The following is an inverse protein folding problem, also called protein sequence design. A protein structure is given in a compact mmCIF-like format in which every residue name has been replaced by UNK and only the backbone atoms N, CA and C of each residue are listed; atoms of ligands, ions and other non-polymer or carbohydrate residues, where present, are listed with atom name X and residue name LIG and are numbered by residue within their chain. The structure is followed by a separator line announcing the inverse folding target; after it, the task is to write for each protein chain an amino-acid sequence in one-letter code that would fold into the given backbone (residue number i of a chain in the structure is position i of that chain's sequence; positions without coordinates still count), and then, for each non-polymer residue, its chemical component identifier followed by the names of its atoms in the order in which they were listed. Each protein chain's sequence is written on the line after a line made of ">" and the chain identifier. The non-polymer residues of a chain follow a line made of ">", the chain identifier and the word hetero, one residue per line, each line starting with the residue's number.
data_IF_170175098147
#
_entry.id   IF_170175098147
#
_cell.length_a   1.000
_cell.length_b   1.000
_cell.length_c   1.000
_cell.angle_alpha   90.00
_cell.angle_beta   90.00
_cell.angle_gamma   90.00
#
_symmetry.space_group_name_H-M   'P 1'
#
loop_
_entity.id
_entity.type
_entity.pdbx_description
1 polymer ?
#
# COMPACT_ATOMS: atom_id res chain seq x y z
N UNK A 1 14.87 1.71 -10.41
CA UNK A 1 15.10 2.57 -10.48
C UNK A 1 14.02 3.93 -10.77
N UNK A 2 13.13 3.31 -11.62
CA UNK A 2 11.63 4.11 -11.61
C UNK A 2 10.73 3.68 -10.25
N UNK A 3 10.94 2.98 -9.73
CA UNK A 3 10.21 3.03 -8.20
C UNK A 3 10.62 4.36 -7.53
N UNK A 4 11.66 3.95 -7.64
CA UNK A 4 12.58 5.44 -6.58
C UNK A 4 11.50 7.11 -6.83
N UNK A 5 11.76 6.85 -8.00
CA UNK A 5 11.39 8.27 -8.89
C UNK A 5 9.83 8.53 -8.95
N UNK A 6 8.96 7.44 -8.88
CA UNK A 6 7.58 7.54 -9.01
C UNK A 6 7.05 7.55 -7.75
N UNK A 7 7.87 7.09 -6.43
CA UNK A 7 7.66 7.18 -5.13
C UNK A 7 8.08 8.85 -4.53
N UNK A 8 9.06 9.63 -5.23
CA UNK A 8 9.48 10.84 -4.78
C UNK A 8 8.30 11.79 -5.43
N UNK A 9 7.72 11.75 -6.95
CA UNK A 9 6.38 12.25 -7.57
C UNK A 9 5.23 12.96 -6.49
N UNK A 10 5.10 11.11 -6.25
CA UNK A 10 3.64 11.00 -5.82
C UNK A 10 3.92 11.28 -4.03
N UNK A 11 5.23 11.54 -3.49
CA UNK A 11 5.07 11.94 -2.55
C UNK A 11 5.24 13.21 -2.11
N UNK A 12 5.69 14.26 -3.08
CA UNK A 12 5.88 15.41 -3.04
C UNK A 12 4.64 16.02 -3.67
N UNK A 13 3.56 15.43 -4.26
CA UNK A 13 2.04 15.89 -4.98
C UNK A 13 1.03 14.90 -3.46
N UNK A 14 1.97 14.57 -2.82
CA UNK A 14 0.59 14.60 -1.49
C UNK A 14 1.12 15.06 -0.61
N UNK A 15 2.17 15.36 -0.12
CA UNK A 15 2.23 16.43 0.56
C UNK A 15 1.79 18.15 0.41
N UNK A 16 1.43 18.14 -1.18
CA UNK A 16 1.24 19.26 -2.18
C UNK A 16 -0.25 19.42 -1.44
N UNK A 17 -1.12 17.95 -1.82
CA UNK A 17 -2.46 17.99 -1.52
C UNK A 17 -2.84 18.33 -0.63
N UNK A 18 -2.02 17.64 0.91
CA UNK A 18 -2.65 18.06 1.78
C UNK A 18 -2.40 19.59 2.64
N UNK A 19 -1.11 20.23 2.19
CA UNK A 19 -0.67 21.50 2.61
C UNK A 19 -1.83 22.57 1.88
N UNK A 20 -2.70 21.71 0.60
CA UNK A 20 -3.51 23.17 -0.38
C UNK A 20 -4.96 22.65 0.65
N UNK A 21 -5.20 21.59 0.94
CA UNK A 21 -6.75 21.06 1.15
C UNK A 21 -6.56 20.40 2.69
N UNK A 22 -6.53 20.41 3.76
CA UNK A 22 -6.50 19.79 4.79
C UNK A 22 -7.66 18.71 4.94
N UNK A 23 -9.04 19.21 4.39
CA UNK A 23 -10.13 18.79 4.45
C UNK A 23 -9.89 17.17 3.94
N UNK A 24 -8.89 17.27 2.72
CA UNK A 24 -9.06 15.86 1.47
C UNK A 24 -9.27 15.07 2.64
N UNK A 25 -9.16 14.43 4.13
CA UNK A 25 -9.15 13.48 4.78
C UNK A 25 -10.49 13.47 5.47
N UNK A 26 -11.17 14.38 5.52
CA UNK A 26 -12.33 14.99 6.22
C UNK A 26 -14.00 14.54 5.49
N UNK A 27 -13.76 15.14 4.04
CA UNK A 27 -14.86 14.77 3.09
C UNK A 27 -13.71 13.58 1.81
N UNK A 28 -13.81 12.73 1.87
CA UNK A 28 -13.52 12.01 0.78
C UNK A 28 -14.63 12.15 -0.19
N UNK A 29 -15.76 12.35 -0.75
CA UNK A 29 -16.76 12.44 -1.04
C UNK A 29 -16.83 13.36 -2.30
N UNK A 30 -17.08 14.42 -1.72
CA UNK A 30 -16.89 15.47 -2.57
C UNK A 30 -15.78 16.80 -3.23
N UNK A 31 -14.71 16.17 -2.11
CA UNK A 31 -13.73 17.40 -2.58
C UNK A 31 -12.76 16.69 -3.16
N UNK A 32 -12.39 17.37 -4.39
CA UNK A 32 -11.35 17.17 -5.31
C UNK A 32 -10.54 18.42 -6.00
N UNK A 33 -9.31 17.52 -5.61
CA UNK A 33 -7.98 19.12 -5.49
C UNK A 33 -7.23 18.39 -7.08
N UNK A 34 -6.86 19.84 -7.82
CA UNK A 34 -6.15 19.21 -9.21
C UNK A 34 -4.72 18.57 -8.23
N UNK A 35 -4.05 18.78 -7.54
CA UNK A 35 -3.27 17.84 -7.40
C UNK A 35 -3.59 16.18 -6.76
N UNK A 36 -4.74 15.95 -6.11
CA UNK A 36 -5.30 14.74 -5.52
C UNK A 36 -5.39 13.82 -7.01
N UNK A 37 -5.96 14.54 -7.97
CA UNK A 37 -6.26 13.68 -9.18
C UNK A 37 -5.42 13.35 -9.82
N UNK A 38 -4.21 14.57 -10.01
CA UNK A 38 -2.52 14.12 -10.77
C UNK A 38 -1.89 12.81 -10.19
N UNK A 39 -2.10 13.18 -8.95
CA UNK A 39 -1.36 12.03 -7.62
C UNK A 39 -1.84 10.22 -8.15
N UNK A 40 -3.11 10.95 -8.41
CA UNK A 40 -3.80 9.23 -8.94
C UNK A 40 -3.69 8.53 -10.04
N UNK A 41 -3.88 10.04 -10.68
CA UNK A 41 -3.43 9.44 -12.49
C UNK A 41 -1.77 9.02 -12.69
N UNK A 42 -1.08 9.81 -12.17
CA UNK A 42 0.46 9.37 -12.47
C UNK A 42 0.51 7.86 -11.27
N UNK A 43 -0.31 7.61 -10.51
CA UNK A 43 -0.42 6.12 -9.35
C UNK A 43 -0.81 4.94 -10.58
N UNK A 44 -1.69 5.36 -11.03
CA UNK A 44 -2.52 4.77 -11.90
C UNK A 44 -1.92 4.33 -13.20
N UNK A 45 -0.96 5.18 -13.86
CA UNK A 45 -0.02 4.72 -14.63
C UNK A 45 0.87 3.92 -14.37
N UNK A 46 1.46 3.91 -12.83
CA UNK A 46 2.72 3.36 -12.86
C UNK A 46 2.87 1.96 -12.73
N UNK A 47 1.01 1.82 -11.82
CA UNK A 47 0.33 0.17 -11.87
C UNK A 47 0.37 -0.59 -12.74
N UNK A 48 -0.42 0.00 -13.98
CA UNK A 48 -0.26 -0.07 -15.14
C UNK A 48 1.02 -0.45 -15.93
N UNK A 49 2.45 0.28 -16.16
CA UNK A 49 3.11 -0.23 -16.34
C UNK A 49 4.13 -1.34 -15.39
N UNK A 50 3.88 -1.12 -13.90
CA UNK A 50 4.70 -2.18 -13.38
C UNK A 50 3.33 -3.75 -13.52
N UNK A 51 2.00 -3.85 -13.81
CA UNK A 51 1.40 -4.60 -13.92
C UNK A 51 2.15 -5.65 -15.22
N UNK A 52 2.43 -4.54 -16.19
CA UNK A 52 2.84 -5.26 -17.60
C UNK A 52 4.23 -5.86 -17.66
N UNK A 53 5.10 -4.80 -16.98
CA UNK A 53 6.59 -5.64 -16.22
C UNK A 53 6.74 -6.80 -15.95
N UNK A 54 5.19 -6.71 -14.75
CA UNK A 54 5.44 -8.36 -14.06
C UNK A 54 4.96 -9.46 -14.91
N UNK A 55 4.00 -9.25 -15.66
CA UNK A 55 3.53 -9.91 -16.56
C UNK A 55 4.43 -10.58 -17.98
N UNK A 56 5.66 -9.74 -18.29
CA UNK A 56 6.52 -10.27 -19.40
C UNK A 56 8.01 -10.82 -18.74
N UNK A 57 8.57 -10.08 -17.47
CA UNK A 57 9.18 -10.70 -16.61
C UNK A 57 9.56 -11.49 -15.80
N UNK A 58 8.36 -11.57 -15.18
CA UNK A 58 8.00 -12.11 -13.32
C UNK A 58 7.35 -13.08 -13.64
N UNK A 59 7.50 -14.61 -13.95
CA UNK A 59 6.32 -15.98 -14.07
C UNK A 59 6.72 -15.95 -12.49
N UNK A 60 6.26 -15.76 -11.48
CA UNK A 60 6.43 -16.35 -10.07
C UNK A 60 4.43 -16.44 -9.47
N UNK A 61 4.48 -17.57 -9.00
CA UNK A 61 2.99 -17.55 -8.19
C UNK A 61 2.64 -16.05 -7.61
N UNK A 62 4.10 -15.66 -6.48
CA UNK A 62 3.71 -14.45 -5.90
C UNK A 62 3.06 -12.79 -6.65
N UNK A 63 3.78 -12.77 -8.00
CA UNK A 63 4.02 -12.07 -9.18
C UNK A 63 2.08 -12.44 -9.97
N UNK A 64 2.15 -13.40 -9.71
CA UNK A 64 0.38 -13.53 -9.80
C UNK A 64 -0.45 -12.58 -9.03
N UNK A 65 -0.49 -12.83 -7.24
CA UNK A 65 -1.45 -12.24 -6.51
C UNK A 65 -1.22 -11.10 -6.55
N UNK A 66 0.21 -10.12 -6.81
CA UNK A 66 0.37 -8.90 -6.85
C UNK A 66 -0.41 -8.44 -8.31
N UNK A 67 -0.10 -9.08 -9.05
CA UNK A 67 -0.78 -8.19 -10.00
C UNK A 67 -2.48 -8.26 -10.48
N UNK A 68 -2.99 -9.28 -9.73
CA UNK A 68 -4.09 -9.17 -9.35
C UNK A 68 -4.86 -8.38 -8.43
N UNK A 69 -3.68 -7.58 -7.60
CA UNK A 69 -4.03 -6.77 -6.56
C UNK A 69 -3.80 -5.39 -7.67
N UNK A 70 -2.99 -5.25 -8.11
CA UNK A 70 -3.16 -4.03 -9.37
C UNK A 70 -3.77 -3.68 -9.82
N UNK A 71 -4.78 -4.47 -10.78
CA UNK A 71 -5.82 -4.55 -11.48
C UNK A 71 -7.12 -3.96 -11.01
N UNK A 72 -7.14 -4.39 -9.51
CA UNK A 72 -8.27 -3.98 -8.60
C UNK A 72 -7.95 -2.57 -8.02
N UNK A 73 -6.52 -2.63 -7.92
CA UNK A 73 -6.32 -1.02 -7.91
C UNK A 73 -6.55 -0.27 -9.10
N UNK A 74 -6.16 -0.05 -9.62
CA UNK A 74 -6.58 0.22 -11.28
C UNK A 74 -7.70 0.22 -11.35
N UNK A 75 -8.85 -0.38 -11.48
CA UNK A 75 -10.23 -0.59 -11.84
C UNK A 75 -10.52 0.71 -10.95
N UNK A 76 -10.63 0.51 -9.69
CA UNK A 76 -11.23 1.34 -8.48
C UNK A 76 -10.59 2.81 -8.62
N UNK A 77 -9.43 2.94 -9.09
CA UNK A 77 -8.90 4.42 -9.33
C UNK A 77 -9.18 5.29 -10.39
N UNK A 78 -9.26 4.04 -11.19
CA UNK A 78 -9.51 4.74 -12.88
C UNK A 78 -11.07 5.31 -12.08
N UNK A 79 -12.35 4.40 -11.80
CA UNK A 79 -13.27 4.86 -11.52
C UNK A 79 -13.67 6.06 -10.74
N UNK A 80 -12.63 6.12 -9.99
CA UNK A 80 -12.48 7.56 -9.14
C UNK A 80 -11.76 8.65 -10.03
N UNK A 81 -10.96 8.43 -10.91
CA UNK A 81 -10.65 9.45 -11.96
C UNK A 81 -11.64 10.03 -12.93
N UNK A 82 -12.37 9.10 -13.42
CA UNK A 82 -13.77 9.51 -14.51
C UNK A 82 -14.90 9.86 -13.87
N UNK A 83 -15.20 9.26 -12.57
CA UNK A 83 -16.37 9.68 -11.78
C UNK A 83 -16.21 11.39 -11.40
N UNK A 84 -14.63 11.41 -10.92
CA UNK A 84 -13.86 12.87 -10.30
C UNK A 84 -14.74 12.71 -8.74
N UNK A 85 -15.07 11.55 -8.36
CA UNK A 85 -16.29 11.31 -7.30
C UNK A 85 -14.98 10.40 -6.50
N UNK A 86 -14.98 10.72 -4.66
CA UNK A 86 -14.38 9.83 -4.12
C UNK A 86 -12.90 9.79 -4.35
N UNK A 87 -12.18 10.82 -4.56
CA UNK A 87 -10.84 11.31 -5.28
C UNK A 87 -9.93 11.30 -3.85
N UNK A 88 -10.89 11.54 -2.65
CA UNK A 88 -9.99 11.81 -1.39
C UNK A 88 -9.97 10.52 -0.86
N UNK A 89 -10.86 8.99 -0.81
CA UNK A 89 -10.56 7.70 -0.76
C UNK A 89 -10.17 7.14 -1.41
N UNK A 90 -9.53 7.77 -2.79
CA UNK A 90 -8.67 7.19 -3.56
C UNK A 90 -7.27 7.79 -2.88
N UNK A 91 -6.91 8.56 -2.70
CA UNK A 91 -5.80 9.31 -1.81
C UNK A 91 -5.11 8.79 -0.79
N UNK A 92 -6.41 8.43 0.58
CA UNK A 92 -5.99 7.85 1.45
C UNK A 92 -5.56 6.01 1.05
N UNK A 93 -6.40 5.60 0.70
CA UNK A 93 -6.01 4.80 -0.13
C UNK A 93 -4.42 4.04 -0.81
N UNK A 94 -3.83 5.35 -1.67
CA UNK A 94 -2.84 4.99 -2.37
C UNK A 94 -1.43 5.81 -1.36
N UNK A 95 -1.94 6.65 0.14
CA UNK A 95 -1.14 6.81 1.17
C UNK A 95 -0.20 5.00 1.32
N UNK A 96 -1.69 4.65 1.63
CA UNK A 96 -1.63 3.17 2.46
C UNK A 96 -0.19 2.09 1.55
N UNK A 97 -0.78 2.14 0.32
CA UNK A 97 0.13 1.79 -0.68
C UNK A 97 1.79 2.42 -0.56
N UNK A 98 1.77 3.54 -0.89
CA UNK A 98 3.17 3.80 -0.84
C UNK A 98 4.11 3.63 0.41
N UNK A 99 2.66 3.35 1.39
CA UNK A 99 3.49 2.64 2.79
C UNK A 99 4.17 1.22 2.99
N UNK A 100 4.27 0.57 1.84
CA UNK A 100 4.34 -0.78 1.13
C UNK A 100 5.98 -0.66 0.76
N UNK A 101 5.69 0.05 -0.09
CA UNK A 101 7.80 0.55 -0.44
C UNK A 101 8.33 0.47 0.58
N UNK A 102 7.98 1.04 1.59
CA UNK A 102 9.29 1.25 2.55
C UNK A 102 9.45 -0.37 3.43
N UNK A 103 8.28 -0.75 3.16
CA UNK A 103 8.96 -1.79 3.61
C UNK A 103 10.23 -3.13 2.80
N UNK A 104 9.58 -2.76 1.32
CA UNK A 104 10.10 -3.57 0.26
C UNK A 104 11.69 -2.78 0.24
N UNK A 105 11.62 -1.39 0.63
CA UNK A 105 13.12 -1.21 0.99
C UNK A 105 13.88 -1.35 1.61
N UNK A 106 13.37 -1.87 3.34
CA UNK A 106 13.93 -2.56 4.14
C UNK A 106 14.23 -3.64 3.89
N UNK A 107 13.49 -4.41 3.58
CA UNK A 107 13.75 -5.98 2.72
C UNK A 107 15.16 -6.17 1.78
N UNK A 108 15.23 -4.67 1.20
CA UNK A 108 16.18 -5.04 0.47
C UNK A 108 17.40 -4.23 1.13
N UNK A 109 17.60 -3.82 1.97
CA UNK A 109 18.62 -3.18 3.01
C UNK A 109 18.85 -4.10 4.03
N UNK A 110 18.08 -4.85 4.33
CA UNK A 110 18.14 -6.54 4.52
C UNK A 110 19.31 -7.24 4.34
N UNK A 111 18.67 -7.29 2.89
CA UNK A 111 19.31 -8.78 2.13
C UNK A 111 20.97 -8.18 1.50
N UNK A 112 21.10 -6.87 1.91
CA UNK A 112 22.09 -6.05 1.57
C UNK A 112 23.20 -6.52 2.70
N UNK A 113 22.69 -7.02 3.50
CA UNK A 113 24.07 -7.83 4.83
C UNK A 113 24.48 -6.20 5.30
N UNK A 114 24.49 -4.85 5.61
CA UNK A 114 24.30 -4.03 6.77
C UNK A 114 24.69 -4.85 8.30
N UNK A 115 25.86 -4.86 8.92
CA UNK A 115 26.64 -5.90 9.82
C UNK A 115 25.15 -6.01 10.91
N UNK A 116 24.31 -7.01 11.11
CA UNK A 116 23.54 -7.81 11.74
C UNK A 116 23.81 -8.09 13.66
N UNK A 117 25.06 -7.24 13.98
CA UNK A 117 25.47 -7.61 15.10
C UNK A 117 24.69 -7.33 16.31
N UNK A 118 23.77 -6.71 16.45
CA UNK A 118 23.06 -5.78 17.36
C UNK A 118 21.56 -6.27 17.75
N UNK A 119 21.10 -7.00 18.51
CA UNK A 119 19.39 -7.06 19.28
C UNK A 119 18.99 -5.87 18.94
N UNK A 120 19.34 -4.74 19.99
CA UNK A 120 18.73 -3.73 19.19
C UNK A 120 18.85 -3.19 18.22
N UNK A 121 19.38 -3.40 17.10
CA UNK A 121 18.88 -3.10 15.96
C UNK A 121 18.02 -3.63 15.32
N UNK A 122 17.78 -5.16 15.62
CA UNK A 122 16.88 -5.48 15.33
C UNK A 122 15.34 -5.67 15.93
N UNK A 123 15.64 -5.08 17.02
CA UNK A 123 14.00 -4.82 18.17
C UNK A 123 13.20 -3.53 17.49
N UNK A 124 14.57 -2.64 17.11
CA UNK A 124 13.90 -1.17 16.69
C UNK A 124 13.57 -1.40 15.32
N UNK A 125 14.13 -2.29 14.34
CA UNK A 125 13.79 -2.97 13.08
C UNK A 125 11.96 -3.42 13.13
N UNK A 126 12.00 -4.68 13.77
CA UNK A 126 10.75 -5.11 14.06
C UNK A 126 9.43 -3.92 14.90
N UNK A 127 10.10 -3.47 16.05
CA UNK A 127 8.80 -2.04 16.39
C UNK A 127 8.24 -1.24 15.23
N UNK A 128 9.40 -0.57 14.92
CA UNK A 128 9.03 -0.01 13.61
C UNK A 128 8.10 -0.45 12.34
N UNK A 129 8.55 -1.94 12.29
CA UNK A 129 8.05 -2.67 11.17
C UNK A 129 6.40 -2.45 12.05
N UNK A 130 5.89 -3.17 12.89
CA UNK A 130 4.88 -3.10 13.80
C UNK A 130 4.12 -1.75 13.84
N UNK A 131 4.58 -0.58 14.31
CA UNK A 131 3.98 0.67 14.20
C UNK A 131 3.54 0.73 12.80
N UNK A 132 4.37 1.12 11.56
CA UNK A 132 3.86 1.01 10.27
C UNK A 132 2.51 0.17 9.44
N UNK A 133 3.23 -1.42 10.36
CA UNK A 133 1.81 -2.02 9.94
C UNK A 133 0.55 -1.72 10.80
N UNK A 134 0.57 -1.91 11.91
CA UNK A 134 -0.60 -1.10 12.77
C UNK A 134 -1.23 -0.10 12.24
N UNK A 135 -0.53 0.87 12.26
CA UNK A 135 -0.90 2.49 11.09
C UNK A 135 -1.23 1.92 9.93
N UNK A 136 -1.14 1.05 9.49
CA UNK A 136 -1.95 0.31 8.15
C UNK A 136 -3.48 -0.29 8.42
N UNK A 137 -3.32 -1.26 9.01
CA UNK A 137 -3.99 -1.57 9.47
C UNK A 137 -5.44 -0.62 10.07
N UNK A 138 -4.98 0.18 10.88
CA UNK A 138 -6.14 1.17 11.53
C UNK A 138 -6.63 2.58 10.53
N UNK A 139 -6.00 2.78 9.35
CA UNK A 139 -6.20 3.31 8.41
C UNK A 139 -7.07 2.27 7.59
N UNK A 140 -6.55 1.39 7.36
CA UNK A 140 -7.70 0.43 6.77
C UNK A 140 -8.97 0.35 7.62
N UNK A 141 -8.89 0.02 8.48
CA UNK A 141 -10.18 -0.19 9.23
C UNK A 141 -11.22 1.19 9.57
N UNK A 142 -10.21 2.26 9.42
CA UNK A 142 -11.36 3.33 9.80
C UNK A 142 -11.79 3.98 8.28
N UNK A 143 -11.25 3.48 6.69
CA UNK A 143 -12.14 3.63 5.90
C UNK A 143 -13.38 2.32 5.81
N UNK A 144 -13.11 1.20 6.10
CA UNK A 144 -14.01 0.66 6.15
C UNK A 144 -15.10 0.24 6.91
N UNK A 145 -14.43 1.62 8.18
CA UNK A 145 -15.84 1.96 8.63
C UNK A 145 -16.37 2.65 8.21
N UNK A 146 -15.94 3.92 7.82
CA UNK A 146 -16.26 5.11 7.33
C UNK A 146 -17.70 5.12 5.85
N UNK A 147 -16.89 3.78 4.79
CA UNK A 147 -17.46 3.21 3.77
C UNK A 147 -18.82 2.82 4.76
N UNK A 148 -19.09 1.64 5.57
CA UNK A 148 -20.14 1.48 6.47
C UNK A 148 -21.50 2.10 7.02
N UNK A 149 -20.72 3.67 7.51
CA UNK A 149 -21.38 4.41 7.43
C UNK A 149 -21.90 5.05 6.68
N UNK A 150 -21.65 5.60 5.45
CA UNK A 150 -21.85 6.29 4.31
C UNK A 150 -22.14 5.37 3.38
N UNK A 151 -23.00 4.29 3.50
CA UNK A 151 -23.15 2.70 2.54
C UNK A 151 -24.16 3.51 1.87
N UNK A 152 -25.50 4.25 2.58
CA UNK A 152 -26.73 4.87 1.95
C UNK A 152 -26.55 6.14 0.79
N UNK A 153 -25.04 6.58 0.98
CA UNK A 153 -24.63 8.01 -0.25
C UNK A 153 -24.24 7.36 -0.88
N UNK A 154 -23.83 5.94 -1.37
CA UNK A 154 -22.80 5.43 -2.15
C UNK A 154 -23.58 4.29 -2.83
N UNK A 155 -23.73 4.45 -4.57
CA UNK A 155 -24.11 3.43 -5.49
C UNK A 155 -23.39 2.11 -5.09
N UNK A 156 -24.34 0.89 -5.20
CA UNK A 156 -23.87 -0.45 -4.48
C UNK A 156 -22.65 -0.81 -5.48
N UNK A 157 -22.71 -0.37 -7.02
CA UNK A 157 -21.42 -0.75 -7.52
C UNK A 157 -20.21 -0.26 -7.01
N UNK A 158 -20.01 0.74 -6.70
CA UNK A 158 -18.96 1.61 -5.76
C UNK A 158 -18.82 0.99 -4.55
N UNK A 159 -19.64 0.75 -3.78
CA UNK A 159 -19.33 -0.19 -2.47
C UNK A 159 -19.29 -0.91 -2.56
N UNK A 160 -19.25 -2.08 -3.31
CA UNK A 160 -18.53 -3.27 -3.66
C UNK A 160 -17.30 -3.78 -4.49
N UNK A 161 -17.17 -2.66 -5.48
CA UNK A 161 -15.52 -2.06 -5.64
C UNK A 161 -14.60 -2.01 -4.53
N UNK A 162 -15.39 -0.87 -4.00
CA UNK A 162 -14.51 -0.50 -2.06
C UNK A 162 -14.18 -1.49 -1.63
N UNK A 163 -15.25 -2.45 -1.51
CA UNK A 163 -15.14 -3.53 -0.31
C UNK A 163 -14.60 -4.33 -0.74
N UNK A 164 -14.56 -5.04 -2.34
CA UNK A 164 -13.61 -6.07 -2.65
C UNK A 164 -12.13 -5.65 -2.57
N UNK A 165 -11.83 -4.30 -2.78
CA UNK A 165 -10.31 -3.74 -3.38
C UNK A 165 -9.77 -3.36 -1.73
N UNK A 166 -10.59 -3.00 -0.77
CA UNK A 166 -10.17 -3.32 1.07
C UNK A 166 -10.19 -4.79 0.95
N UNK A 167 -10.86 -5.69 0.90
CA UNK A 167 -10.93 -7.27 1.57
C UNK A 167 -8.97 -7.94 0.50
N UNK A 168 -8.85 -7.64 -0.44
CA UNK A 168 -7.65 -8.33 -1.13
C UNK A 168 -6.21 -7.40 -0.49
N UNK A 169 -6.74 -6.18 -0.56
CA UNK A 169 -5.55 -5.37 0.82
C UNK A 169 -5.21 -6.08 1.69
N UNK A 170 -6.14 -6.30 2.37
CA UNK A 170 -6.15 -6.97 3.98
C UNK A 170 -5.60 -7.85 4.19
N UNK A 171 -5.94 -9.02 3.28
CA UNK A 171 -5.32 -10.52 2.84
C UNK A 171 -4.01 -10.21 2.60
N UNK A 172 -3.46 -9.27 1.71
CA UNK A 172 -2.15 -9.23 0.85
C UNK A 172 -1.52 -8.64 2.42
N UNK A 173 -1.95 -7.94 3.04
CA UNK A 173 -1.08 -7.31 4.11
C UNK A 173 -0.85 -8.50 5.72
N UNK A 174 -1.97 -9.21 5.22
CA UNK A 174 -1.33 -10.12 6.40
C UNK A 174 -0.83 -11.84 5.84
N UNK A 175 -0.40 -11.60 4.78
CA UNK A 175 0.59 -12.42 4.00
C UNK A 175 1.64 -11.98 3.88
N UNK A 176 2.40 -10.54 3.69
CA UNK A 176 3.42 -10.21 3.92
C UNK A 176 4.05 -10.13 4.91
N UNK A 177 2.73 -9.90 6.31
CA UNK A 177 3.07 -9.61 7.94
C UNK A 177 3.47 -10.86 8.38
N UNK A 178 3.07 -12.24 7.89
CA UNK A 178 2.95 -13.46 8.07
C UNK A 178 4.29 -13.77 7.37
N UNK A 179 4.55 -13.50 6.33
CA UNK A 179 6.11 -14.15 5.91
C UNK A 179 7.49 -13.17 6.29
N UNK A 180 7.07 -11.95 6.40
CA UNK A 180 8.05 -11.08 7.63
C UNK A 180 8.18 -12.07 9.06
N UNK A 181 7.13 -11.93 9.71
CA UNK A 181 7.47 -12.78 11.09
C UNK A 181 8.21 -14.29 10.82
N UNK A 182 7.48 -14.79 9.51
CA UNK A 182 8.57 -16.06 9.59
C UNK A 182 9.86 -15.80 9.31
N UNK A 183 10.49 -15.05 8.12
CA UNK A 183 11.75 -14.60 7.51
C UNK A 183 12.80 -14.00 8.97
N UNK A 184 11.62 -12.90 9.99
CA UNK A 184 12.78 -12.55 11.28
C UNK A 184 12.88 -13.75 12.34
N UNK A 185 11.85 -15.06 12.52
CA UNK A 185 11.96 -15.65 13.42
C UNK A 185 12.16 -16.90 13.23
N UNK A 186 11.64 -17.84 12.12
CA UNK A 186 11.55 -19.05 12.23
C UNK A 186 13.38 -19.47 11.43
N UNK A 187 13.72 -18.53 10.62
CA UNK A 187 15.08 -18.06 9.76
C UNK A 187 16.15 -18.63 11.39
N UNK A 188 15.88 -17.90 11.90
CA UNK A 188 16.15 -18.16 13.03
C UNK A 188 16.88 -19.16 14.07
N UNK A 189 15.71 -20.46 13.97
CA UNK A 189 15.68 -21.42 14.82
C UNK A 189 16.66 -22.45 13.96
N UNK A 190 17.11 -22.43 12.51
CA UNK A 190 17.87 -23.35 11.64
C UNK A 190 19.30 -23.03 12.36
N UNK A 191 19.46 -21.44 12.03
CA UNK A 191 20.90 -21.25 12.37
C UNK A 191 21.55 -21.33 14.04
N UNK A 192 20.51 -22.07 14.58
CA UNK A 192 20.69 -22.21 15.98
C UNK A 192 21.17 -23.81 16.45
N UNK A 193 20.42 -24.41 15.27
CA UNK A 193 20.25 -25.88 15.79
C UNK A 193 21.35 -26.45 15.03
N UNK A 194 22.09 -25.93 14.05
CA UNK A 194 22.89 -26.36 13.02
C UNK A 194 24.84 -25.98 13.35
N UNK A 195 24.73 -25.69 15.08
CA UNK A 195 26.01 -25.74 15.77
C UNK A 195 25.75 -26.70 16.77
N UNK A 196 25.77 -27.83 16.61
CA UNK A 196 25.83 -28.78 17.98
C UNK A 196 26.27 -29.82 17.39
#
# INVERSE_FOLDING_TARGET
>A
MSDVYHFTVCFLLLFRSFYDNPKLAEDMIQTHTVPAHTLISVSVGYFIYDTIDMLIYQRNRQSYELMGHHVVIIICFGVSIVSRMYVGYAVVALVIELNSIFLHLRQILQICQYKKDNKIYRLNSIINLGTFVGFRISVMAWMSKWMLINKDLIPLVFYSLGSIGLAVMTVMNIILFYRLLQSDFIRKKESTIKVD
#
